data_IF_380865534182
#
_entry.id   IF_380865534182
#
_cell.length_a   1.000
_cell.length_b   1.000
_cell.length_c   1.000
_cell.angle_alpha   90.00
_cell.angle_beta   90.00
_cell.angle_gamma   90.00
#
_symmetry.space_group_name_H-M   'P 1'
#
loop_
_entity.id
_entity.type
_entity.pdbx_description
1 polymer ?
#
# COMPACT_ATOMS: atom_id res chain seq x y z
N UNK A 1 28.62 6.31 27.04
CA UNK A 1 28.02 6.44 26.05
C UNK A 1 27.11 4.75 25.57
N UNK A 2 25.46 5.26 26.06
CA UNK A 2 24.97 4.06 25.55
C UNK A 2 23.89 4.86 24.70
N UNK A 3 24.21 4.36 23.10
CA UNK A 3 23.76 4.71 22.06
C UNK A 3 23.05 3.56 21.86
N UNK A 4 21.78 3.60 22.15
CA UNK A 4 20.50 2.42 21.80
C UNK A 4 19.61 2.88 22.06
N UNK A 5 18.69 3.22 21.17
CA UNK A 5 16.93 2.97 21.17
C UNK A 5 16.57 3.92 20.81
N UNK A 6 16.35 5.26 20.21
CA UNK A 6 15.48 5.96 19.44
C UNK A 6 14.43 5.49 19.31
N UNK A 7 13.81 3.97 19.08
CA UNK A 7 12.79 3.30 18.67
C UNK A 7 12.17 2.95 19.77
N UNK A 8 12.47 3.38 20.98
CA UNK A 8 11.24 3.31 21.90
C UNK A 8 10.41 4.05 22.41
N UNK A 9 9.46 4.43 21.28
CA UNK A 9 8.65 5.38 21.01
C UNK A 9 7.80 4.44 21.09
N UNK A 10 6.72 4.38 22.22
CA UNK A 10 5.73 3.07 22.47
C UNK A 10 5.07 3.37 21.08
N UNK A 11 4.98 1.98 20.28
CA UNK A 11 4.50 1.88 18.80
C UNK A 11 3.24 2.04 19.38
N UNK A 12 1.83 1.30 20.57
CA UNK A 12 0.98 2.13 20.78
C UNK A 12 -0.01 3.36 20.71
N UNK A 13 1.15 4.41 21.46
CA UNK A 13 0.60 5.84 20.87
C UNK A 13 1.46 5.95 19.55
N UNK A 14 2.49 5.64 19.24
CA UNK A 14 3.00 6.07 17.52
C UNK A 14 2.04 5.90 16.65
N UNK A 15 1.05 4.61 16.66
CA UNK A 15 0.49 4.61 15.70
C UNK A 15 -1.01 4.05 15.99
N UNK A 16 -1.38 4.88 17.45
CA UNK A 16 -2.72 4.95 17.83
C UNK A 16 -3.32 3.38 18.10
N UNK A 17 -2.55 2.67 18.34
CA UNK A 17 -3.41 0.90 18.45
C UNK A 17 -3.51 1.07 19.77
N UNK A 18 -5.22 1.03 20.02
CA UNK A 18 -6.46 0.85 20.89
C UNK A 18 -6.74 -0.23 21.38
N UNK A 19 -6.35 -1.28 20.34
CA UNK A 19 -6.62 -3.10 20.45
C UNK A 19 -5.56 -4.07 20.04
N UNK A 20 -5.75 -5.57 20.13
CA UNK A 20 -4.87 -6.00 19.55
C UNK A 20 -6.01 -7.28 18.94
N UNK A 21 -5.91 -7.49 17.89
CA UNK A 21 -5.12 -7.32 16.82
C UNK A 21 -5.40 -6.11 16.34
N UNK A 22 -4.51 -5.22 15.48
CA UNK A 22 -5.26 -3.87 14.86
C UNK A 22 -4.11 -4.42 13.30
N UNK A 23 -5.01 -3.81 12.21
CA UNK A 23 -4.63 -3.85 10.79
C UNK A 23 -4.77 -1.89 10.33
N UNK A 24 -3.43 -1.96 10.16
CA UNK A 24 -3.12 -0.11 9.48
C UNK A 24 -1.91 -0.22 8.47
N UNK A 25 -2.72 0.83 7.57
CA UNK A 25 -1.96 0.95 6.10
C UNK A 25 -0.87 2.29 7.11
N UNK A 26 0.38 2.06 5.67
CA UNK A 26 1.39 2.99 5.63
C UNK A 26 1.74 3.47 4.73
N UNK A 27 1.57 4.74 4.25
CA UNK A 27 2.23 5.31 2.82
C UNK A 27 3.21 5.05 2.64
N UNK A 28 3.71 5.53 1.59
CA UNK A 28 5.33 5.17 0.86
C UNK A 28 6.25 6.70 1.77
N UNK A 29 5.63 6.99 2.70
CA UNK A 29 6.57 7.96 3.16
C UNK A 29 6.98 7.36 5.09
N UNK A 30 6.05 6.17 4.66
CA UNK A 30 6.39 5.64 6.69
C UNK A 30 5.18 6.17 7.18
N UNK A 31 4.35 7.43 6.77
CA UNK A 31 2.73 7.87 7.76
C UNK A 31 2.00 6.72 7.98
N UNK A 32 1.29 6.49 9.12
CA UNK A 32 0.18 5.96 9.43
C UNK A 32 -1.13 6.51 8.67
N UNK A 33 -1.54 5.69 7.70
CA UNK A 33 -2.69 6.18 7.11
C UNK A 33 -4.03 5.91 8.78
N UNK A 34 -4.53 6.68 9.57
CA UNK A 34 -5.71 6.18 10.71
C UNK A 34 -6.68 5.92 9.76
N UNK A 35 -7.38 6.59 8.66
CA UNK A 35 -8.58 5.99 8.50
C UNK A 35 -8.63 4.92 7.71
N UNK A 36 -7.47 3.90 7.50
CA UNK A 36 -7.14 2.62 6.84
C UNK A 36 -7.52 1.27 8.44
N UNK A 37 -7.70 1.95 10.13
CA UNK A 37 -7.16 1.16 11.16
C UNK A 37 -8.57 0.30 11.19
N UNK A 38 -8.54 -0.89 11.27
CA UNK A 38 -9.07 -2.10 11.74
C UNK A 38 -8.87 -3.06 12.77
N UNK A 39 -9.82 -2.61 13.87
CA UNK A 39 -9.73 -3.66 14.96
C UNK A 39 -10.47 -4.83 15.40
N UNK A 40 -11.68 -5.29 14.71
CA UNK A 40 -11.95 -6.23 14.55
C UNK A 40 -11.18 -7.41 14.14
N UNK A 41 -10.72 -8.13 15.09
CA UNK A 41 -10.26 -9.81 15.05
C UNK A 41 -10.87 -10.79 14.07
N UNK A 42 -12.16 -10.81 14.09
CA UNK A 42 -12.57 -11.41 13.44
C UNK A 42 -12.50 -11.27 11.27
N UNK A 43 -12.77 -9.87 11.39
CA UNK A 43 -12.51 -9.72 9.72
C UNK A 43 -11.17 -10.13 9.42
N UNK A 44 -9.93 -10.00 10.43
CA UNK A 44 -9.02 -10.23 10.19
C UNK A 44 -8.71 -11.68 10.57
N UNK A 45 -9.55 -12.71 10.09
CA UNK A 45 -9.47 -14.02 10.07
C UNK A 45 -10.35 -14.56 8.77
N UNK A 46 -11.18 -13.26 8.20
CA UNK A 46 -11.65 -13.50 6.77
C UNK A 46 -10.94 -13.38 5.30
N UNK A 47 -10.12 -14.35 4.95
CA UNK A 47 -9.14 -14.23 3.82
C UNK A 47 -9.59 -13.03 2.73
N UNK A 48 -10.76 -13.32 2.43
CA UNK A 48 -11.95 -12.08 1.30
C UNK A 48 -11.56 -11.04 1.94
N UNK A 49 -11.93 -10.92 3.16
CA UNK A 49 -11.77 -9.32 3.50
C UNK A 49 -10.54 -8.54 3.56
N UNK A 50 -9.48 -9.29 3.98
CA UNK A 50 -7.77 -9.17 3.98
C UNK A 50 -7.14 -8.79 2.61
N UNK A 51 -8.00 -9.50 1.37
CA UNK A 51 -6.83 -9.80 0.25
C UNK A 51 -8.21 -7.97 -0.48
N UNK A 52 -9.36 -7.55 -0.11
CA UNK A 52 -10.46 -6.49 -0.50
C UNK A 52 -9.62 -4.98 0.08
N UNK A 53 -9.00 -5.44 1.31
CA UNK A 53 -8.75 -4.27 1.93
C UNK A 53 -7.25 -3.79 1.39
N UNK A 54 -6.53 -4.70 1.50
CA UNK A 54 -5.34 -4.75 0.50
C UNK A 54 -5.06 -4.28 -0.61
N UNK A 55 -5.95 -4.48 -1.78
CA UNK A 55 -6.31 -4.29 -2.52
C UNK A 55 -6.78 -2.59 -3.00
N UNK A 56 -7.86 -2.48 -1.67
CA UNK A 56 -8.50 -0.58 -1.51
C UNK A 56 -7.12 -0.15 -0.94
N UNK A 57 -6.13 -0.08 0.10
CA UNK A 57 -5.40 0.39 0.25
C UNK A 57 -3.97 0.70 -1.02
N UNK A 58 -4.09 -0.35 -1.39
CA UNK A 58 -3.08 -0.61 -2.80
C UNK A 58 -3.86 0.94 -3.52
N UNK A 59 -5.02 0.91 -3.98
CA UNK A 59 -5.24 1.26 -5.21
C UNK A 59 -5.30 3.23 -4.77
N UNK A 60 -5.61 3.08 -2.92
CA UNK A 60 -4.74 4.33 -2.61
C UNK A 60 -3.98 5.01 -2.44
N UNK A 61 -2.97 4.21 -2.46
CA UNK A 61 -1.36 4.15 -2.73
C UNK A 61 -0.56 5.01 -4.30
N UNK A 62 -1.45 4.00 -5.02
CA UNK A 62 -1.26 4.55 -6.28
C UNK A 62 -1.59 5.84 -7.20
N UNK A 63 -2.20 6.74 -6.52
CA UNK A 63 -2.55 8.24 -6.75
C UNK A 63 -1.32 9.08 -6.63
N UNK A 64 -0.36 8.66 -6.10
CA UNK A 64 0.91 9.31 -5.85
C UNK A 64 1.88 9.86 -6.60
N UNK A 65 1.30 9.87 -8.53
CA UNK A 65 3.09 9.34 -8.86
C UNK A 65 2.10 10.41 -10.84
N UNK A 66 2.22 11.26 -11.03
CA UNK A 66 1.92 12.33 -12.00
C UNK A 66 3.39 12.72 -12.16
N UNK A 67 3.10 11.98 -13.68
CA UNK A 67 3.81 13.54 -14.91
C UNK A 67 3.74 12.65 -16.21
N UNK A 68 2.69 12.89 -17.12
CA UNK A 68 2.40 12.10 -18.35
C UNK A 68 1.17 12.89 -19.28
N UNK A 69 0.93 13.70 -19.12
CA UNK A 69 -0.39 13.62 -20.31
C UNK A 69 0.30 14.56 -21.38
N UNK A 70 0.12 13.20 -22.53
CA UNK A 70 0.25 13.38 -24.05
C UNK A 70 -0.67 12.00 -24.52
N UNK A 71 -2.09 12.34 -25.03
CA UNK A 71 -2.69 13.11 -25.70
C UNK A 71 -2.82 12.35 -27.12
N UNK A 72 -4.47 12.55 -26.83
CA UNK A 72 -5.67 11.91 -27.80
C UNK A 72 -5.86 10.40 -27.91
N UNK A 73 -6.89 10.22 -28.75
CA UNK A 73 -7.38 8.98 -28.76
C UNK A 73 -7.70 7.87 -28.16
N UNK A 74 -9.38 8.00 -28.00
CA UNK A 74 -9.68 6.66 -27.20
C UNK A 74 -9.65 5.34 -28.23
N UNK A 75 -9.24 4.22 -27.32
CA UNK A 75 -9.57 2.89 -28.13
C UNK A 75 -10.52 2.07 -26.98
N UNK A 76 -11.85 2.19 -26.82
CA UNK A 76 -12.95 1.43 -26.10
C UNK A 76 -11.66 -0.23 -27.38
N UNK A 77 -11.63 -1.36 -26.27
CA UNK A 77 -11.05 -2.52 -26.69
C UNK A 77 -10.34 -3.66 -26.28
N UNK A 78 -11.36 -4.35 -25.19
CA UNK A 78 -11.02 -5.75 -25.42
C UNK A 78 -10.05 -6.45 -24.56
N UNK A 79 -10.32 -6.92 -23.79
CA UNK A 79 -9.51 -8.32 -23.44
C UNK A 79 -7.84 -8.33 -22.92
N UNK A 80 -8.24 -9.53 -21.76
CA UNK A 80 -7.12 -10.21 -20.89
C UNK A 80 -7.29 -9.23 -19.16
N UNK A 81 -7.69 -10.00 -18.82
CA UNK A 81 -6.89 -11.50 -18.26
C UNK A 81 -5.56 -11.45 -17.73
N UNK A 82 -5.78 -11.45 -16.45
CA UNK A 82 -5.37 -11.62 -15.16
C UNK A 82 -3.15 -11.65 -15.42
N UNK A 83 -2.98 -11.13 -14.71
CA UNK A 83 -1.68 -11.15 -13.58
C UNK A 83 -0.91 -9.95 -13.16
N UNK A 84 -0.49 -9.81 -11.99
CA UNK A 84 -0.24 -9.12 -11.16
C UNK A 84 1.26 -8.88 -11.82
N UNK A 85 1.74 -8.54 -13.25
CA UNK A 85 3.05 -7.77 -13.35
C UNK A 85 3.13 -6.24 -13.93
N UNK A 86 2.26 -5.36 -13.81
CA UNK A 86 2.67 -4.25 -14.40
C UNK A 86 3.31 -3.00 -13.09
N UNK A 87 3.03 -2.94 -12.18
CA UNK A 87 3.19 -2.61 -10.87
C UNK A 87 4.56 -2.57 -10.53
N UNK A 88 5.46 -3.67 -10.81
CA UNK A 88 7.06 -4.09 -10.61
C UNK A 88 7.99 -3.78 -11.95
N UNK A 89 7.25 -3.95 -12.93
CA UNK A 89 8.23 -3.97 -14.14
C UNK A 89 8.52 -2.45 -14.85
N UNK A 90 9.22 -1.77 -13.92
CA UNK A 90 9.69 -0.18 -14.43
C UNK A 90 11.38 -0.02 -14.11
N UNK A 91 11.94 -1.58 -13.95
CA UNK A 91 13.56 -0.72 -13.28
C UNK A 91 14.33 -1.52 -13.92
N UNK A 92 14.11 -2.45 -14.96
CA UNK A 92 15.46 -3.10 -15.72
C UNK A 92 15.48 -1.94 -17.10
N UNK A 93 15.92 -1.36 -17.32
CA UNK A 93 16.07 -0.56 -18.51
C UNK A 93 17.68 -1.27 -18.95
N UNK A 94 17.71 -2.15 -20.08
CA UNK A 94 18.74 -2.54 -20.73
C UNK A 94 19.86 -1.10 -21.26
N UNK A 95 21.02 -1.77 -20.39
CA UNK A 95 21.87 -0.84 -21.67
C UNK A 95 22.38 -2.00 -22.38
N UNK A 96 22.30 -1.49 -24.02
CA UNK A 96 22.60 -2.19 -24.71
C UNK A 96 24.19 -1.38 -25.12
N UNK A 97 24.93 -2.16 -24.84
CA UNK A 97 26.68 -2.10 -25.67
C UNK A 97 26.52 -3.02 -26.66
#
# INVERSE_FOLDING_TARGET
>A
MGSGSSFSESLPMTYMITAVPTLLAFDDAGAPRTGSKVVDGRKMLDEMFLVGWIEHEAARAGGRGGSGRGGGGGVSGGGGGGGWGAAFGGLFGGVKM
#
